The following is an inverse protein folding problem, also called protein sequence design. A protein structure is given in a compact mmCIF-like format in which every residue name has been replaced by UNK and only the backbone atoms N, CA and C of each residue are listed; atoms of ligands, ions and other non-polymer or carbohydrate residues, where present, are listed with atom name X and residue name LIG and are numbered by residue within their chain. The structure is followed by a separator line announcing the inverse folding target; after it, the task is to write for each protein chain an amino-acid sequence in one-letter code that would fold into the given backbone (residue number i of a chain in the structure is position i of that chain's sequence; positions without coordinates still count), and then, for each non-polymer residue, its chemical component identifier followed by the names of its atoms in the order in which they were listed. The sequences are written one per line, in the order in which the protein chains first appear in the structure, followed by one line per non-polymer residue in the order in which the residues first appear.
data_IF_927050029829
#
_entry.id   IF_927050029829
#
_cell.length_a   1.000
_cell.length_b   1.000
_cell.length_c   1.000
_cell.angle_alpha   90.00
_cell.angle_beta   90.00
_cell.angle_gamma   90.00
#
_symmetry.space_group_name_H-M   'P 1'
#
loop_
_entity.id
_entity.type
_entity.pdbx_description
1 polymer ?
#
# COMPACT_ATOMS: atom_id res chain seq x y z
N UNK A 1 -26.11 -23.57 -6.71
CA UNK A 1 -26.71 -22.08 -6.44
C UNK A 1 -26.13 -20.80 -5.68
N UNK A 2 -25.09 -20.16 -6.12
CA UNK A 2 -24.51 -19.16 -5.18
C UNK A 2 -25.73 -18.80 -4.29
N UNK A 3 -25.02 -18.45 -2.88
CA UNK A 3 -25.38 -17.83 -1.79
C UNK A 3 -25.78 -15.98 -2.33
N UNK A 4 -26.50 -15.87 -1.46
CA UNK A 4 -26.69 -14.02 -0.83
C UNK A 4 -25.30 -13.76 -0.58
N UNK A 5 -24.62 -12.34 -0.98
CA UNK A 5 -23.81 -11.88 -0.19
C UNK A 5 -24.91 -10.87 0.51
N UNK A 6 -24.71 -10.87 2.13
CA UNK A 6 -25.39 -10.04 2.54
C UNK A 6 -26.94 -10.18 2.39
N UNK A 7 -27.75 -11.23 2.15
CA UNK A 7 -28.80 -10.61 2.06
C UNK A 7 -29.13 -10.53 0.31
N UNK A 8 -28.55 -10.42 -0.30
CA UNK A 8 -28.52 -9.70 -1.54
C UNK A 8 -28.55 -11.14 -2.62
N UNK A 9 -28.96 -10.81 -3.89
CA UNK A 9 -28.60 -12.06 -4.85
C UNK A 9 -26.61 -12.00 -5.43
N UNK A 10 -26.66 -12.86 -5.68
CA UNK A 10 -24.97 -12.55 -6.58
C UNK A 10 -25.63 -12.31 -8.40
N UNK A 11 -25.10 -10.87 -8.66
CA UNK A 11 -25.21 -10.48 -9.57
C UNK A 11 -24.07 -10.58 -10.76
N UNK A 12 -23.74 -9.97 -11.77
CA UNK A 12 -22.54 -9.20 -12.38
C UNK A 12 -22.78 -8.38 -11.90
N UNK A 13 -23.84 -7.49 -11.74
CA UNK A 13 -23.11 -6.28 -11.06
C UNK A 13 -22.68 -5.70 -9.48
N UNK A 14 -23.19 -6.70 -8.94
CA UNK A 14 -23.42 -6.80 -7.52
C UNK A 14 -21.30 -7.46 -7.22
N UNK A 15 -21.40 -8.56 -8.32
CA UNK A 15 -19.51 -9.00 -8.37
C UNK A 15 -18.65 -7.95 -8.72
N UNK A 16 -18.92 -7.26 -9.80
CA UNK A 16 -17.80 -5.94 -10.15
C UNK A 16 -18.05 -5.20 -9.21
N UNK A 17 -19.06 -4.65 -8.73
CA UNK A 17 -18.82 -3.64 -7.37
C UNK A 17 -18.48 -4.11 -5.90
N UNK A 18 -18.17 -5.48 -6.10
CA UNK A 18 -17.53 -6.19 -4.90
C UNK A 18 -15.86 -6.57 -5.20
N UNK A 19 -15.67 -6.72 -6.51
CA UNK A 19 -13.99 -6.64 -6.73
C UNK A 19 -13.73 -5.15 -6.83
N UNK A 20 -14.25 -4.23 -7.23
CA UNK A 20 -13.41 -2.69 -7.33
C UNK A 20 -13.76 -2.55 -6.42
N UNK A 21 -14.65 -2.60 -5.43
CA UNK A 21 -14.77 -2.05 -3.73
C UNK A 21 -13.73 -2.77 -2.73
N UNK A 22 -12.86 -4.04 -2.77
CA UNK A 22 -12.19 -4.66 -2.97
C UNK A 22 -10.72 -4.12 -3.01
N UNK A 23 -10.93 -4.00 -4.39
CA UNK A 23 -9.73 -3.18 -4.93
C UNK A 23 -9.45 -1.52 -4.49
N UNK A 24 -10.27 -0.89 -4.92
CA UNK A 24 -10.33 0.13 -4.05
C UNK A 24 -9.73 0.43 -2.70
N UNK A 25 -9.81 -0.48 -1.26
CA UNK A 25 -9.49 -0.49 -0.19
C UNK A 25 -8.40 -1.22 -0.27
N UNK A 26 -7.47 -1.53 -1.41
CA UNK A 26 -6.49 -2.29 -1.52
C UNK A 26 -5.28 -0.68 -1.61
N UNK A 27 -5.72 -0.45 -2.81
CA UNK A 27 -5.45 0.89 -3.05
C UNK A 27 -4.82 2.26 -2.16
N UNK A 28 -6.11 2.31 -1.41
CA UNK A 28 -5.81 3.23 0.15
C UNK A 28 -4.83 2.12 0.78
N UNK A 29 -4.97 1.34 0.86
CA UNK A 29 -4.23 0.94 2.04
C UNK A 29 -2.35 0.88 1.46
N UNK A 30 -2.30 0.69 0.23
CA UNK A 30 -1.10 1.18 -0.55
C UNK A 30 -0.87 2.54 -0.04
N UNK A 31 -1.88 3.32 -0.81
CA UNK A 31 -1.21 5.03 -0.29
C UNK A 31 -0.93 5.29 0.83
N UNK A 32 -1.61 4.57 1.84
CA UNK A 32 -1.19 4.94 3.27
C UNK A 32 0.32 4.92 3.08
N UNK A 33 0.94 3.06 3.13
CA UNK A 33 1.73 2.64 3.47
C UNK A 33 2.73 3.04 2.17
N UNK A 34 2.74 3.83 0.94
CA UNK A 34 3.39 4.94 0.50
C UNK A 34 3.85 6.35 1.41
N UNK A 35 2.85 6.82 1.80
CA UNK A 35 2.82 8.18 2.75
C UNK A 35 3.49 8.20 4.09
N UNK A 36 3.31 6.48 4.85
CA UNK A 36 4.08 6.63 5.58
C UNK A 36 5.46 6.43 5.31
N UNK A 37 5.99 5.74 4.03
CA UNK A 37 7.47 5.49 4.03
C UNK A 37 8.03 6.87 3.42
N UNK A 38 7.13 7.94 2.64
CA UNK A 38 7.98 9.21 2.84
C UNK A 38 8.04 9.85 3.82
N UNK A 39 7.19 9.75 4.34
CA UNK A 39 6.42 10.57 5.88
C UNK A 39 8.19 10.14 6.93
N UNK A 40 8.56 8.89 6.56
CA UNK A 40 9.99 8.85 7.74
C UNK A 40 11.07 8.21 6.52
N UNK A 41 11.34 8.48 5.10
CA UNK A 41 12.68 9.05 4.46
C UNK A 41 13.86 9.65 5.13
N UNK A 42 13.24 9.88 5.91
CA UNK A 42 15.07 10.73 6.63
C UNK A 42 15.05 10.47 8.26
N UNK A 43 14.16 9.74 8.39
CA UNK A 43 13.81 9.24 9.89
C UNK A 43 15.96 8.53 10.70
N UNK A 44 16.01 8.90 11.65
CA UNK A 44 17.34 8.37 11.83
C UNK A 44 17.09 7.08 13.18
N UNK A 45 17.50 6.74 13.62
CA UNK A 45 17.60 6.25 14.96
C UNK A 45 17.97 6.68 15.87
N UNK A 46 17.31 6.61 16.99
CA UNK A 46 17.26 7.36 18.56
C UNK A 46 18.46 6.82 19.29
N UNK A 47 19.51 5.98 19.17
CA UNK A 47 20.54 5.70 19.42
C UNK A 47 21.86 5.49 18.74
N UNK A 48 22.62 5.78 18.94
CA UNK A 48 24.34 5.56 18.46
C UNK A 48 23.96 3.95 17.66
N UNK A 49 24.72 4.23 16.39
CA UNK A 49 24.88 2.71 15.79
C UNK A 49 23.18 1.99 15.34
N UNK A 50 22.03 2.64 15.97
CA UNK A 50 20.84 2.08 15.51
C UNK A 50 20.10 2.08 14.37
N UNK A 51 19.32 1.46 14.16
CA UNK A 51 18.47 1.07 13.04
C UNK A 51 17.57 2.04 13.05
N UNK A 52 17.81 3.24 11.33
CA UNK A 52 16.05 3.89 11.58
C UNK A 52 14.96 3.23 11.01
N UNK A 53 14.06 3.87 10.44
CA UNK A 53 12.50 3.10 10.12
C UNK A 53 13.10 2.70 8.20
N UNK A 54 12.48 1.27 8.36
CA UNK A 54 12.59 0.52 7.49
C UNK A 54 11.56 0.52 6.49
N UNK A 55 11.96 0.79 5.05
CA UNK A 55 10.38 0.49 3.96
C UNK A 55 9.38 -0.11 4.51
N UNK A 56 8.44 0.04 4.32
CA UNK A 56 7.18 -1.04 4.63
C UNK A 56 6.59 -1.37 3.30
N UNK A 57 6.07 -2.80 2.31
CA UNK A 57 5.61 -3.02 1.75
C UNK A 57 4.31 -3.52 2.13
N UNK A 58 3.65 -3.57 1.28
CA UNK A 58 2.23 -4.57 1.05
C UNK A 58 2.20 -5.38 0.50
N UNK A 59 1.71 -6.64 1.35
CA UNK A 59 1.39 -8.11 0.57
C UNK A 59 0.22 -8.01 0.15
N UNK A 60 -0.35 -8.43 -1.36
CA UNK A 60 -1.75 -8.45 -1.70
C UNK A 60 -1.91 -9.87 -1.73
N UNK A 61 -3.33 -10.74 -1.51
CA UNK A 61 -3.69 -11.95 -1.69
C UNK A 61 -4.84 -11.96 -2.90
N UNK A 62 -5.09 -12.89 -3.59
CA UNK A 62 -5.75 -12.87 -4.65
C UNK A 62 -7.04 -13.08 -3.41
N UNK A 63 -8.84 -12.53 -3.32
CA UNK A 63 -9.92 -13.07 -2.83
C UNK A 63 -10.96 -13.69 -3.66
N UNK A 64 -11.49 -14.71 -3.44
CA UNK A 64 -12.80 -15.18 -4.04
C UNK A 64 -13.78 -13.87 -4.31
N UNK A 65 -14.48 -13.30 -4.99
CA UNK A 65 -16.13 -12.53 -4.87
C UNK A 65 -17.23 -12.88 -5.78
N UNK A 66 -17.67 -13.88 -5.07
CA UNK A 66 -18.70 -14.70 -5.86
C UNK A 66 -18.50 -15.42 -7.08
N UNK A 67 -17.01 -15.49 -7.24
CA UNK A 67 -16.82 -16.60 -8.26
C UNK A 67 -15.78 -15.70 -8.96
N UNK A 68 -15.89 -14.36 -8.93
CA UNK A 68 -14.70 -13.71 -9.25
C UNK A 68 -13.31 -13.16 -8.67
N UNK A 69 -12.21 -13.06 -8.94
CA UNK A 69 -10.91 -12.89 -8.82
C UNK A 69 -11.16 -11.12 -8.10
N UNK A 70 -10.83 -10.86 -6.51
CA UNK A 70 -11.05 -10.04 -5.89
C UNK A 70 -9.41 -10.13 -5.42
N UNK A 71 -9.00 -8.74 -4.50
CA UNK A 71 -7.87 -8.22 -4.01
C UNK A 71 -8.31 -7.96 -3.00
N UNK A 72 -7.07 -8.75 -1.76
CA UNK A 72 -6.89 -8.18 -0.29
C UNK A 72 -5.53 -8.12 0.22
N UNK A 73 -5.35 -6.98 1.19
CA UNK A 73 -4.07 -6.72 1.80
C UNK A 73 -4.25 -7.92 3.13
N UNK A 74 -3.24 -8.98 2.71
CA UNK A 74 -2.75 -10.38 3.24
C UNK A 74 -1.75 -9.45 5.14
N UNK A 75 -1.16 -8.76 4.51
CA UNK A 75 0.25 -8.09 5.73
C UNK A 75 0.87 -7.23 5.06
N UNK A 76 1.41 -6.19 5.68
CA UNK A 76 2.63 -5.52 5.73
C UNK A 76 3.80 -6.05 6.14
N UNK A 77 5.06 -5.92 5.30
CA UNK A 77 5.84 -6.87 5.73
C UNK A 77 7.18 -5.80 5.27
N UNK A 78 8.44 -5.47 6.22
CA UNK A 78 9.20 -4.99 5.91
C UNK A 78 10.55 -5.33 5.14
N UNK A 79 11.00 -4.26 4.25
CA UNK A 79 11.34 -4.51 3.07
C UNK A 79 13.31 -4.76 3.59
N UNK A 80 13.90 -6.07 3.07
CA UNK A 80 15.16 -6.37 3.89
C UNK A 80 15.97 -5.28 3.12
N UNK A 81 15.95 -4.70 2.08
CA UNK A 81 17.04 -3.98 1.11
C UNK A 81 18.04 -3.54 2.18
N UNK A 82 19.23 -3.03 2.18
CA UNK A 82 19.79 -2.66 2.63
C UNK A 82 19.63 -0.97 2.94
N UNK A 83 19.81 -0.75 4.08
CA UNK A 83 19.77 1.17 4.44
C UNK A 83 20.61 1.53 3.89
N UNK A 84 20.99 3.05 3.62
CA UNK A 84 21.46 3.93 3.10
C UNK A 84 22.09 4.41 3.88
N UNK A 85 23.60 4.53 3.80
CA UNK A 85 24.94 5.01 5.07
C UNK A 85 25.33 5.99 4.81
N UNK A 86 25.74 6.91 5.21
CA UNK A 86 26.00 8.35 5.31
C UNK A 86 26.83 9.20 6.41
N UNK A 87 28.06 9.09 5.71
CA UNK A 87 29.00 9.69 6.96
C UNK A 87 29.10 11.49 7.60
N UNK A 88 28.52 10.78 8.89
CA UNK A 88 27.88 12.45 9.67
C UNK A 88 28.45 11.99 11.15
N UNK A 89 29.85 12.01 11.79
CA UNK A 89 30.15 11.42 12.78
C UNK A 89 29.65 12.75 13.91
N UNK A 90 28.99 13.71 13.68
CA UNK A 90 28.70 14.30 14.60
C UNK A 90 27.07 14.07 14.94
N UNK A 91 26.25 13.58 14.06
CA UNK A 91 25.35 13.28 14.72
C UNK A 91 24.90 11.77 15.31
N UNK A 92 23.93 12.31 16.39
CA UNK A 92 23.61 11.41 17.42
C UNK A 92 23.30 9.72 17.06
N UNK A 93 23.07 9.81 16.19
CA UNK A 93 22.46 8.51 15.79
C UNK A 93 23.94 7.34 15.19
N UNK A 94 25.15 8.37 14.75
CA UNK A 94 25.94 7.93 14.37
C UNK A 94 26.95 6.50 15.13
N UNK A 95 27.31 5.91 14.06
CA UNK A 95 28.21 4.85 15.03
C UNK A 95 29.81 4.98 15.14
N UNK A 96 29.93 4.46 15.92
CA UNK A 96 32.04 4.46 16.29
C UNK A 96 32.48 5.02 15.14
N UNK A 97 32.34 4.72 14.04
CA UNK A 97 32.91 4.60 12.67
C UNK A 97 32.50 5.90 11.86
N UNK A 98 31.87 6.96 12.32
CA UNK A 98 30.93 7.63 12.52
C UNK A 98 30.10 7.52 11.28
N UNK A 99 29.52 6.55 11.04
CA UNK A 99 28.24 6.21 9.79
C UNK A 99 26.83 6.26 10.49
N UNK A 100 25.91 6.90 9.99
CA UNK A 100 24.91 6.98 10.17
C UNK A 100 23.84 6.17 8.79
N UNK A 101 22.79 5.32 9.50
CA UNK A 101 22.38 4.60 8.70
C UNK A 101 21.06 5.71 8.48
N UNK A 102 20.30 5.25 7.12
CA UNK A 102 18.87 6.13 6.73
C UNK A 102 18.69 5.12 6.19
N UNK A 103 16.87 5.61 6.13
CA UNK A 103 15.96 4.39 5.63
C UNK A 103 16.54 4.10 4.44
N UNK A 104 15.61 3.03 4.21
CA UNK A 104 15.79 2.64 2.65
C UNK A 104 14.75 2.47 1.76
N UNK A 105 14.37 4.01 2.11
CA UNK A 105 13.44 4.63 0.97
C UNK A 105 13.68 5.37 0.17
N UNK A 106 13.48 5.35 -1.57
CA UNK A 106 13.43 6.24 -2.34
C UNK A 106 12.53 7.04 -2.52
N UNK A 107 12.87 8.18 -2.14
CA UNK A 107 11.27 9.44 -2.27
C UNK A 107 10.76 9.59 -3.93
N UNK A 108 11.38 9.61 -4.89
CA UNK A 108 11.38 9.56 -5.83
C UNK A 108 10.55 7.86 -6.29
N UNK A 109 11.17 6.59 -6.26
CA UNK A 109 10.22 5.70 -6.22
C UNK A 109 8.70 5.64 -5.53
N UNK A 110 8.90 6.10 -4.44
CA UNK A 110 7.79 6.15 -3.45
C UNK A 110 6.84 7.27 -4.27
N UNK A 111 7.20 7.93 -4.63
CA UNK A 111 6.47 9.28 -5.25
C UNK A 111 5.56 8.37 -6.75
N UNK A 112 6.47 8.09 -7.71
CA UNK A 112 5.85 7.32 -8.76
C UNK A 112 4.86 6.48 -7.86
N UNK A 113 5.17 5.43 -7.16
CA UNK A 113 4.04 4.42 -6.54
C UNK A 113 3.07 5.02 -6.13
N UNK A 114 2.74 6.23 -5.80
CA UNK A 114 1.55 6.91 -5.02
C UNK A 114 0.84 7.38 -6.37
N UNK A 115 1.44 7.63 -7.64
CA UNK A 115 1.02 8.36 -8.78
C UNK A 115 -0.01 6.77 -8.93
N UNK A 116 0.73 5.61 -9.21
CA UNK A 116 -0.09 4.32 -9.92
C UNK A 116 -0.96 4.26 -8.96
N UNK A 117 -1.14 4.17 -7.49
CA UNK A 117 -1.90 4.05 -7.38
C UNK A 117 -3.10 4.83 -6.71
N UNK A 118 -2.50 6.03 -6.81
CA UNK A 118 -4.18 7.05 -7.18
C UNK A 118 -4.86 6.80 -8.77
N UNK A 119 -4.22 6.41 -9.41
CA UNK A 119 -4.73 6.31 -10.59
C UNK A 119 -5.16 4.78 -10.81
N UNK A 120 -5.19 3.78 -10.24
CA UNK A 120 -5.45 2.59 -10.02
C UNK A 120 -6.86 2.61 -8.85
N UNK A 121 -6.52 3.72 -8.28
CA UNK A 121 -7.92 4.44 -7.09
C UNK A 121 -8.93 4.68 -8.05
N UNK A 122 -8.83 5.73 -8.92
CA UNK A 122 -9.69 6.32 -9.40
C UNK A 122 -10.57 5.66 -11.08
N UNK A 123 -9.62 4.39 -11.36
CA UNK A 123 -10.35 3.64 -12.21
C UNK A 123 -11.13 2.62 -11.52
N UNK A 124 -10.81 2.09 -10.53
CA UNK A 124 -11.78 1.40 -9.61
C UNK A 124 -12.74 2.36 -9.17
N UNK A 125 -13.01 3.57 -8.93
CA UNK A 125 -14.03 4.56 -8.55
C UNK A 125 -14.88 4.73 -9.41
N UNK A 126 -14.32 4.67 -10.70
CA UNK A 126 -15.31 4.74 -11.96
C UNK A 126 -16.06 3.37 -12.16
N UNK A 127 -15.37 2.40 -12.08
CA UNK A 127 -16.20 1.03 -12.00
C UNK A 127 -17.73 0.87 -11.20
N UNK A 128 -16.94 1.00 -10.06
CA UNK A 128 -18.25 1.27 -9.32
C UNK A 128 -19.16 2.77 -9.71
N UNK A 129 -18.98 3.48 -9.89
CA UNK A 129 -19.76 4.59 -10.68
C UNK A 129 -20.66 4.24 -11.89
N UNK A 130 -20.09 3.06 -13.01
CA UNK A 130 -20.49 2.63 -13.66
C UNK A 130 -21.12 2.11 -13.22
N UNK A 131 -21.03 0.33 -12.36
CA UNK A 131 -21.88 -0.10 -12.29
C UNK A 131 -23.49 0.15 -11.60
N UNK A 132 -23.15 1.14 -10.65
CA UNK A 132 -24.42 2.54 -10.51
C UNK A 132 -25.21 2.66 -11.19
N UNK A 133 -24.92 3.25 -12.35
CA UNK A 133 -25.37 3.72 -13.21
C UNK A 133 -26.08 2.85 -14.21
N UNK A 134 -25.79 1.24 -13.99
CA UNK A 134 -26.47 0.54 -14.86
C UNK A 134 -27.60 -0.43 -13.99
N UNK A 135 -27.79 0.49 -12.59
CA UNK A 135 -29.41 0.19 -12.14
C UNK A 135 -30.22 1.29 -12.42
N UNK A 136 -30.20 2.10 -13.30
CA UNK A 136 -30.97 3.50 -13.58
C UNK A 136 -31.99 2.87 -14.77
N UNK A 137 -32.92 2.84 -14.86
CA UNK A 137 -33.59 2.45 -15.84
C UNK A 137 -33.48 3.67 -16.92
#
# INVERSE_FOLDING_TARGET
MPDPVNGRPVTPRNTAMGVAAGALKAQQSRMRIIAENIANAQSTATVAGGEPYRRQTPVFQARNVNGATGVVLAEVRPDQSPFRVEYDPSHPAANAEGYVQRPNVDTLVEAMDMREAQRAYEANLNVIETARNMESP
#
